data_IF_694435745213
#
_entry.id   IF_694435745213
#
_cell.length_a   1.000
_cell.length_b   1.000
_cell.length_c   1.000
_cell.angle_alpha   90.00
_cell.angle_beta   90.00
_cell.angle_gamma   90.00
#
_symmetry.space_group_name_H-M   'P 1'
#
loop_
_entity.id
_entity.type
_entity.pdbx_description
1 polymer ?
#
# COMPACT_ATOMS: atom_id res chain seq x y z
N UNK A 1 -37.62 -7.77 -16.96
CA UNK A 1 -38.60 -8.09 -17.63
C UNK A 1 -38.91 -7.53 -18.86
N UNK A 2 -39.70 -8.49 -19.28
CA UNK A 2 -39.89 -7.93 -20.80
C UNK A 2 -41.10 -6.61 -20.89
N UNK A 3 -41.58 -5.69 -21.87
CA UNK A 3 -42.08 -4.65 -21.86
C UNK A 3 -42.07 -4.58 -23.79
N UNK A 4 -43.69 -4.47 -24.26
CA UNK A 4 -43.60 -4.25 -25.90
C UNK A 4 -43.35 -3.22 -26.19
N UNK A 5 -43.33 -1.81 -25.41
CA UNK A 5 -43.17 -0.57 -25.38
C UNK A 5 -42.43 0.06 -24.26
N UNK A 6 -41.20 -0.34 -23.53
CA UNK A 6 -39.97 0.26 -22.98
C UNK A 6 -39.48 1.12 -23.29
N UNK A 7 -38.88 2.00 -22.02
CA UNK A 7 -38.45 3.14 -21.77
C UNK A 7 -36.75 2.91 -22.77
N UNK A 8 -36.64 3.61 -23.84
CA UNK A 8 -35.50 3.58 -24.93
C UNK A 8 -34.21 4.03 -24.15
N UNK A 9 -33.97 4.81 -22.94
CA UNK A 9 -33.26 5.11 -21.94
C UNK A 9 -33.41 4.47 -21.13
N UNK A 10 -32.51 3.19 -20.43
CA UNK A 10 -32.20 2.47 -19.13
C UNK A 10 -31.69 3.34 -18.82
N UNK A 11 -32.33 3.74 -17.01
CA UNK A 11 -31.64 3.82 -15.84
C UNK A 11 -30.34 3.57 -15.54
N UNK A 12 -29.31 4.00 -15.44
CA UNK A 12 -28.24 3.03 -14.97
C UNK A 12 -27.59 3.16 -13.34
N UNK A 13 -26.64 2.69 -13.22
CA UNK A 13 -25.97 3.22 -11.94
C UNK A 13 -25.43 4.60 -12.26
N UNK A 14 -24.88 5.34 -13.16
CA UNK A 14 -24.22 6.91 -13.47
C UNK A 14 -25.58 7.46 -13.80
N UNK A 15 -26.56 7.07 -14.18
CA UNK A 15 -27.78 8.10 -14.93
C UNK A 15 -28.75 7.26 -14.03
N UNK A 16 -29.06 7.43 -12.69
CA UNK A 16 -30.48 6.75 -12.62
C UNK A 16 -31.88 7.22 -12.63
N UNK A 17 -31.68 8.42 -13.58
CA UNK A 17 -33.40 8.84 -13.89
C UNK A 17 -33.06 9.17 -15.18
N UNK A 18 -32.33 8.68 -16.02
CA UNK A 18 -32.48 8.57 -17.99
C UNK A 18 -33.23 8.39 -18.26
N UNK A 19 -34.09 7.58 -17.77
CA UNK A 19 -35.78 7.65 -18.35
C UNK A 19 -36.95 8.32 -18.35
N UNK A 20 -36.47 8.88 -16.82
CA UNK A 20 -37.33 10.41 -16.95
C UNK A 20 -36.89 11.06 -18.50
N UNK A 21 -36.16 11.56 -18.48
CA UNK A 21 -35.39 12.58 -19.70
C UNK A 21 -35.74 12.05 -21.03
N UNK A 22 -35.60 10.91 -21.43
CA UNK A 22 -35.78 10.10 -22.53
C UNK A 22 -37.07 10.75 -23.81
N UNK A 23 -36.56 11.36 -24.76
CA UNK A 23 -37.16 11.89 -25.78
C UNK A 23 -37.13 11.06 -26.72
N UNK A 24 -37.14 9.20 -26.77
CA UNK A 24 -36.94 8.53 -27.86
C UNK A 24 -38.06 8.14 -27.41
N UNK A 25 -38.88 7.17 -29.04
CA UNK A 25 -40.17 6.11 -28.61
C UNK A 25 -39.65 5.31 -28.20
N UNK A 26 -40.65 4.53 -27.49
CA UNK A 26 -40.82 3.45 -26.94
C UNK A 26 -40.16 2.22 -27.43
N UNK A 27 -39.32 1.72 -26.92
CA UNK A 27 -38.87 0.29 -28.05
C UNK A 27 -39.53 -0.97 -27.40
N UNK A 28 -39.34 -2.37 -27.91
CA UNK A 28 -39.33 -3.43 -27.42
C UNK A 28 -38.47 -3.63 -26.62
N UNK A 29 -38.14 -4.05 -25.09
CA UNK A 29 -37.36 -4.41 -24.91
C UNK A 29 -37.40 -5.22 -23.64
N UNK A 30 -36.20 -5.49 -23.11
CA UNK A 30 -35.94 -6.45 -21.59
C UNK A 30 -35.23 -4.57 -20.63
N UNK A 31 -35.82 -4.72 -19.80
CA UNK A 31 -36.02 -3.10 -18.81
C UNK A 31 -35.76 -3.80 -17.53
N UNK A 32 -35.33 -3.00 -16.47
CA UNK A 32 -35.36 -3.26 -14.95
C UNK A 32 -36.39 -2.89 -14.52
N UNK A 33 -36.96 -3.98 -13.51
CA UNK A 33 -38.04 -3.71 -12.58
C UNK A 33 -37.96 -2.38 -11.46
N UNK A 34 -38.90 -1.62 -11.29
CA UNK A 34 -39.19 0.34 -10.12
C UNK A 34 -38.17 -0.20 -9.24
N UNK A 35 -36.99 0.63 -8.88
CA UNK A 35 -35.72 0.13 -7.70
C UNK A 35 -35.11 -0.31 -8.36
N UNK A 36 -34.62 -0.94 -9.26
CA UNK A 36 -33.33 -1.61 -9.99
C UNK A 36 -32.79 -0.48 -11.15
N UNK A 37 -31.88 -0.10 -11.41
CA UNK A 37 -31.23 -0.18 -12.57
C UNK A 37 -30.26 -0.97 -13.08
N UNK A 38 -29.78 -0.56 -14.62
CA UNK A 38 -28.83 -1.29 -15.32
C UNK A 38 -27.11 -0.87 -14.75
N UNK A 39 -26.87 -2.05 -14.80
CA UNK A 39 -25.17 -2.44 -14.27
C UNK A 39 -24.30 -3.26 -14.77
N UNK A 40 -23.56 -3.33 -15.34
CA UNK A 40 -22.94 -4.44 -16.30
C UNK A 40 -23.76 -5.63 -17.00
N UNK A 41 -24.82 -5.06 -17.58
CA UNK A 41 -25.69 -6.05 -18.40
C UNK A 41 -27.01 -7.11 -17.11
N UNK A 42 -26.66 -6.04 -15.93
CA UNK A 42 -27.32 -6.78 -14.85
C UNK A 42 -28.41 -5.88 -14.48
N UNK A 43 -29.52 -6.20 -13.95
CA UNK A 43 -30.53 -4.89 -12.76
C UNK A 43 -30.03 -5.17 -11.37
N UNK A 44 -29.55 -4.35 -10.95
CA UNK A 44 -29.12 -4.60 -9.88
C UNK A 44 -29.63 -3.19 -8.47
N UNK A 45 -29.96 -2.95 -7.48
CA UNK A 45 -30.88 -2.64 -6.84
C UNK A 45 -29.90 -1.04 -6.65
N UNK A 46 -30.88 0.04 -6.97
CA UNK A 46 -30.14 1.33 -7.42
C UNK A 46 -29.09 1.61 -6.13
N UNK A 47 -29.43 1.31 -4.59
CA UNK A 47 -29.20 1.07 -3.28
C UNK A 47 -27.25 0.72 -3.18
N UNK A 48 -27.63 -0.38 -4.11
CA UNK A 48 -26.15 -1.32 -4.80
C UNK A 48 -24.91 -0.69 -5.54
N UNK A 49 -25.82 0.40 -6.12
CA UNK A 49 -24.54 1.06 -7.50
C UNK A 49 -23.18 2.21 -6.99
N UNK A 50 -23.68 2.60 -5.10
CA UNK A 50 -22.48 2.95 -5.08
C UNK A 50 -22.95 4.90 -4.79
N UNK A 51 -22.10 5.64 -5.13
CA UNK A 51 -21.86 6.79 -5.13
C UNK A 51 -21.28 7.59 -6.08
N UNK A 52 -22.26 8.66 -7.09
CA UNK A 52 -22.03 9.35 -8.10
C UNK A 52 -21.37 10.70 -7.05
N UNK A 53 -19.71 11.13 -7.62
CA UNK A 53 -19.38 12.53 -7.10
C UNK A 53 -18.42 12.77 -8.21
N UNK A 54 -18.90 14.56 -7.95
CA UNK A 54 -17.93 14.79 -9.71
C UNK A 54 -18.24 14.24 -10.90
N UNK A 55 -19.26 13.85 -10.96
CA UNK A 55 -19.24 12.40 -12.68
C UNK A 55 -18.68 11.48 -12.47
N UNK A 56 -17.92 11.16 -11.05
CA UNK A 56 -17.34 9.98 -10.80
C UNK A 56 -17.87 8.90 -10.19
N UNK A 57 -18.02 7.46 -10.63
CA UNK A 57 -18.56 6.38 -9.44
C UNK A 57 -17.47 6.15 -8.82
N UNK A 58 -18.06 5.87 -7.79
CA UNK A 58 -17.52 5.53 -6.42
C UNK A 58 -17.92 4.15 -5.87
N UNK A 59 -17.39 3.14 -5.77
CA UNK A 59 -18.30 2.28 -4.88
C UNK A 59 -18.50 2.00 -3.22
N UNK A 60 -19.33 1.56 -2.80
CA UNK A 60 -20.23 1.54 -1.32
C UNK A 60 -19.02 1.40 -0.65
N UNK A 61 -18.38 2.56 0.26
CA UNK A 61 -17.42 2.11 1.02
C UNK A 61 -15.83 2.35 0.86
N UNK A 62 -15.69 2.94 -0.77
CA UNK A 62 -14.74 3.33 -1.46
C UNK A 62 -14.09 4.73 -0.59
N UNK A 63 -12.92 4.89 -0.23
CA UNK A 63 -11.82 6.18 0.18
C UNK A 63 -11.11 6.54 -1.10
N UNK A 64 -11.91 8.02 -1.11
CA UNK A 64 -10.96 8.80 -2.11
C UNK A 64 -10.18 10.55 -1.49
N UNK A 65 -9.16 11.01 -2.13
CA UNK A 65 -9.28 12.30 -2.13
C UNK A 65 -9.81 13.05 -2.84
N UNK A 66 -10.25 14.17 -2.66
CA UNK A 66 -11.16 15.36 -3.30
C UNK A 66 -10.30 16.02 -4.11
N UNK A 67 -9.05 16.52 -3.47
CA UNK A 67 -8.57 17.54 -3.99
C UNK A 67 -6.80 17.46 -4.45
N UNK A 68 -6.26 18.25 -4.87
CA UNK A 68 -5.04 17.65 -5.84
C UNK A 68 -3.78 17.89 -4.49
N UNK A 69 -3.92 18.45 -3.17
CA UNK A 69 -3.41 18.60 -2.06
C UNK A 69 -3.56 17.53 -1.44
N UNK A 70 -4.72 17.34 -1.32
CA UNK A 70 -4.69 15.37 -0.18
C UNK A 70 -5.57 16.26 0.84
N UNK A 71 -6.10 17.54 1.44
CA UNK A 71 -6.74 17.94 2.35
C UNK A 71 -8.07 17.74 2.69
N UNK A 72 -8.95 17.53 1.33
CA UNK A 72 -10.34 16.54 2.22
C UNK A 72 -9.95 15.20 1.64
N UNK A 73 -10.65 13.62 2.11
CA UNK A 73 -11.11 12.62 2.66
C UNK A 73 -12.40 12.50 2.16
N UNK A 74 -12.52 11.71 1.63
CA UNK A 74 -14.16 11.23 1.35
C UNK A 74 -13.93 9.84 1.00
N UNK A 75 -15.72 9.58 1.51
CA UNK A 75 -16.49 8.38 1.76
C UNK A 75 -17.55 7.92 1.30
N UNK A 76 -17.78 6.90 0.03
CA UNK A 76 -18.57 6.65 -0.17
C UNK A 76 -19.68 6.18 0.83
N UNK A 77 -20.58 6.49 1.55
CA UNK A 77 -21.36 6.07 2.74
C UNK A 77 -22.08 4.90 2.03
N UNK A 78 -21.76 3.38 2.74
CA UNK A 78 -22.71 2.34 2.19
C UNK A 78 -23.77 2.43 2.80
N UNK A 79 -24.61 3.63 3.93
CA UNK A 79 -25.93 3.70 3.93
C UNK A 79 -26.67 4.45 3.70
N UNK A 80 -25.95 5.61 3.14
CA UNK A 80 -26.77 6.64 2.06
C UNK A 80 -26.86 6.78 0.51
N UNK A 81 -25.52 6.20 0.47
CA UNK A 81 -25.45 6.49 -1.18
C UNK A 81 -24.58 7.17 -1.29
N UNK A 82 -24.18 8.51 -0.60
CA UNK A 82 -23.66 9.96 -0.64
C UNK A 82 -22.45 9.52 -0.30
N UNK A 83 -21.52 10.61 -0.46
CA UNK A 83 -20.25 10.86 -0.41
C UNK A 83 -20.38 11.93 0.96
N UNK A 84 -19.66 11.59 1.85
CA UNK A 84 -19.06 11.86 3.15
C UNK A 84 -17.42 12.31 3.14
N UNK A 85 -17.60 14.01 3.28
CA UNK A 85 -15.72 14.01 3.27
C UNK A 85 -15.48 14.80 4.66
N UNK A 86 -14.29 14.68 5.28
CA UNK A 86 -13.74 15.68 6.28
C UNK A 86 -12.12 15.59 6.05
N UNK A 87 -11.70 16.75 6.65
CA UNK A 87 -9.97 17.46 6.96
C UNK A 87 -9.32 16.29 7.26
N UNK A 88 -8.37 15.99 6.30
CA UNK A 88 -7.42 14.89 6.36
C UNK A 88 -6.47 15.59 5.90
N UNK A 89 -4.84 14.73 5.85
CA UNK A 89 -3.80 14.88 5.27
C UNK A 89 -2.95 14.08 4.82
N UNK A 90 -2.68 14.29 3.88
CA UNK A 90 -1.38 13.05 3.98
C UNK A 90 -0.03 12.98 5.09
N UNK A 91 0.59 11.75 5.51
CA UNK A 91 1.61 11.65 6.73
C UNK A 91 3.29 12.33 6.39
N UNK A 92 3.52 12.83 7.24
CA UNK A 92 4.68 13.94 7.35
C UNK A 92 5.54 13.28 6.16
N UNK A 93 5.72 12.18 5.68
CA UNK A 93 6.67 11.73 4.76
C UNK A 93 5.87 11.30 3.82
N UNK A 94 4.57 12.02 3.27
CA UNK A 94 4.02 11.78 2.20
C UNK A 94 3.94 12.96 1.11
N UNK A 95 3.83 12.71 0.24
CA UNK A 95 3.30 13.65 -0.71
C UNK A 95 2.20 13.50 -1.44
N UNK A 96 1.30 14.64 -1.77
CA UNK A 96 -0.06 14.29 -2.39
C UNK A 96 0.47 14.27 -3.92
N UNK A 97 0.44 13.04 -4.85
CA UNK A 97 0.51 12.74 -6.25
C UNK A 97 -0.49 11.88 -6.83
N UNK A 98 -0.88 12.45 -8.14
CA UNK A 98 -2.22 11.75 -9.20
C UNK A 98 -1.72 11.17 -9.91
N UNK A 99 -2.47 9.55 -9.58
CA UNK A 99 -1.85 8.28 -10.99
C UNK A 99 -3.38 7.83 -11.14
N UNK A 100 -3.19 8.14 -12.78
CA UNK A 100 -4.56 7.90 -13.89
C UNK A 100 -5.67 8.99 -13.08
N UNK A 101 -5.27 10.10 -12.79
CA UNK A 101 -6.31 10.81 -12.05
C UNK A 101 -7.05 10.78 -10.91
N UNK A 102 -6.65 9.89 -9.76
CA UNK A 102 -6.79 9.89 -8.75
C UNK A 102 -5.74 10.32 -7.90
N UNK A 103 -6.33 11.07 -6.81
CA UNK A 103 -4.85 11.57 -5.89
C UNK A 103 -4.66 10.49 -4.90
N UNK A 104 -3.39 10.59 -4.57
CA UNK A 104 -3.28 9.32 -3.60
C UNK A 104 -1.76 10.36 -2.57
N UNK A 105 -1.89 9.59 -1.70
CA UNK A 105 -0.65 9.98 -0.44
C UNK A 105 0.12 8.84 -0.65
N UNK A 106 1.54 9.52 -2.23
CA UNK A 106 2.79 8.36 -1.86
C UNK A 106 3.83 9.08 -0.78
N UNK A 107 4.70 7.88 -0.68
CA UNK A 107 5.60 8.13 0.58
C UNK A 107 6.49 9.21 -0.41
N UNK A 108 7.30 9.81 -0.03
CA UNK A 108 8.45 10.98 -0.29
C UNK A 108 9.71 10.04 0.04
N UNK A 109 10.28 10.06 -1.64
CA UNK A 109 11.79 9.58 -1.62
C UNK A 109 12.20 8.58 -0.26
N UNK A 110 13.06 7.26 -0.39
CA UNK A 110 13.39 6.62 0.27
C UNK A 110 14.35 7.11 0.88
N UNK A 111 14.83 6.82 2.53
CA UNK A 111 16.18 7.51 3.09
C UNK A 111 16.84 6.53 3.81
N UNK A 112 18.17 6.49 3.70
CA UNK A 112 19.18 5.35 3.38
C UNK A 112 19.64 5.45 4.91
N UNK A 113 19.26 4.70 6.13
CA UNK A 113 20.51 4.21 7.09
C UNK A 113 22.24 3.16 6.56
N UNK A 114 23.01 3.96 6.77
CA UNK A 114 24.05 2.78 6.10
C UNK A 114 25.19 2.39 7.03
N UNK A 115 25.29 1.31 7.83
CA UNK A 115 26.67 0.74 8.38
C UNK A 115 28.08 0.21 7.23
N UNK A 116 28.66 0.39 7.78
CA UNK A 116 30.01 0.37 6.49
C UNK A 116 31.37 -0.07 7.56
N UNK A 117 31.81 -0.83 7.40
CA UNK A 117 33.31 -1.55 8.07
C UNK A 117 33.41 -1.21 9.43
N UNK A 118 31.98 -1.14 10.37
CA UNK A 118 31.43 -0.86 11.15
C UNK A 118 33.08 -1.20 12.69
N UNK A 119 33.35 0.69 12.84
CA UNK A 119 32.34 0.90 13.69
C UNK A 119 32.17 2.47 12.48
N UNK A 120 32.07 3.15 11.15
CA UNK A 120 31.57 3.41 10.92
C UNK A 120 29.49 3.82 10.20
N UNK A 121 28.61 4.55 11.15
CA UNK A 121 27.37 4.77 10.64
C UNK A 121 27.24 5.66 10.34
N UNK A 122 26.31 6.03 8.98
CA UNK A 122 24.98 7.38 8.66
C UNK A 122 24.19 6.91 9.07
N UNK A 123 22.85 7.71 9.74
CA UNK A 123 21.98 7.98 9.94
C UNK A 123 21.14 8.14 8.47
N UNK A 124 19.52 7.85 9.16
CA UNK A 124 19.01 8.43 8.16
C UNK A 124 18.62 9.98 7.42
N UNK A 125 19.16 11.23 8.58
CA UNK A 125 19.34 12.12 8.12
C UNK A 125 20.46 12.99 8.01
N UNK A 126 21.83 11.31 7.54
CA UNK A 126 23.31 11.92 7.16
C UNK A 126 23.52 12.13 7.87
N UNK A 127 23.71 12.19 9.71
CA UNK A 127 24.51 12.60 10.42
C UNK A 127 25.41 10.87 10.24
N UNK A 128 27.19 11.45 10.66
CA UNK A 128 28.33 10.17 10.63
C UNK A 128 28.43 10.40 11.70
N UNK A 129 28.76 9.06 12.31
CA UNK A 129 29.72 8.60 13.46
C UNK A 129 29.81 7.16 13.74
N UNK A 130 31.04 7.16 14.84
CA UNK A 130 31.83 5.70 14.93
C UNK A 130 31.16 5.11 16.18
N UNK A 131 30.59 3.62 16.35
CA UNK A 131 30.56 3.11 17.70
C UNK A 131 30.89 1.80 17.49
N UNK A 132 32.17 1.65 18.35
CA UNK A 132 33.43 0.38 18.76
C UNK A 132 32.15 -0.42 19.76
N UNK A 133 30.99 -1.13 19.14
CA UNK A 133 29.86 -1.81 20.28
C UNK A 133 30.38 -3.18 19.76
N UNK A 134 30.75 -4.38 20.78
CA UNK A 134 30.50 -6.05 20.33
C UNK A 134 29.92 -7.02 20.98
N UNK A 135 28.42 -6.07 20.85
CA UNK A 135 27.15 -6.74 21.23
C UNK A 135 26.19 -6.57 20.42
N UNK A 136 24.80 -6.59 20.52
CA UNK A 136 23.67 -7.00 19.56
C UNK A 136 22.98 -5.57 19.42
N UNK A 137 22.92 -5.17 18.34
CA UNK A 137 22.64 -3.51 18.06
C UNK A 137 21.00 -3.62 17.77
N UNK A 138 19.97 -2.67 17.90
CA UNK A 138 18.92 -2.36 17.04
C UNK A 138 19.52 -1.06 16.24
N UNK A 139 19.56 -1.34 14.74
CA UNK A 139 19.77 -0.21 14.18
C UNK A 139 18.75 0.43 13.70
N UNK A 140 18.03 -0.46 13.29
CA UNK A 140 16.74 0.46 12.90
C UNK A 140 15.48 -0.54 13.37
N UNK A 141 14.02 0.39 13.59
CA UNK A 141 12.98 -0.13 13.78
C UNK A 141 12.03 1.13 14.08
N UNK A 142 10.77 0.42 14.19
CA UNK A 142 9.56 1.65 14.35
C UNK A 142 9.37 1.75 15.81
N UNK A 143 9.52 3.64 16.48
CA UNK A 143 9.21 3.95 17.88
C UNK A 143 8.08 4.63 17.97
N UNK A 144 6.91 4.60 17.22
CA UNK A 144 5.35 4.87 16.70
C UNK A 144 4.69 3.87 17.84
N UNK A 145 3.63 4.36 18.05
CA UNK A 145 2.34 3.50 18.44
C UNK A 145 1.38 3.71 17.07
N UNK A 146 1.54 4.15 16.60
CA UNK A 146 0.58 3.83 15.00
C UNK A 146 0.17 2.82 14.84
N UNK A 147 -0.64 1.95 15.38
CA UNK A 147 -1.24 1.12 14.64
C UNK A 147 -1.55 0.53 13.13
N UNK A 148 -1.28 1.87 12.23
CA UNK A 148 -1.12 1.53 10.97
C UNK A 148 0.10 1.69 10.28
N UNK A 149 1.26 1.46 10.73
CA UNK A 149 2.57 1.26 10.74
C UNK A 149 2.78 -0.53 10.48
N UNK A 150 3.28 -1.21 9.75
CA UNK A 150 4.24 -2.28 9.93
C UNK A 150 5.35 -2.56 10.64
N UNK A 151 5.22 -3.00 11.74
CA UNK A 151 6.27 -3.43 12.72
C UNK A 151 7.52 -4.19 12.07
N UNK A 152 8.35 -3.23 12.01
CA UNK A 152 10.00 -4.17 12.02
C UNK A 152 10.85 -3.70 12.59
N UNK A 153 11.97 -4.86 12.58
CA UNK A 153 13.15 -4.15 13.55
C UNK A 153 14.09 -4.95 12.70
N UNK A 154 15.50 -3.97 12.62
CA UNK A 154 16.89 -4.36 11.29
C UNK A 154 18.00 -4.15 13.42
N UNK A 155 18.12 -5.76 12.98
CA UNK A 155 19.20 -6.04 14.41
C UNK A 155 20.53 -6.44 13.80
N UNK A 156 21.45 -5.73 14.14
CA UNK A 156 23.24 -5.84 14.01
C UNK A 156 23.86 -6.81 14.70
N UNK A 157 24.64 -7.79 14.79
CA UNK A 157 25.61 -8.92 15.73
C UNK A 157 26.99 -8.13 15.23
N UNK A 158 28.03 -7.58 15.90
CA UNK A 158 29.18 -7.26 16.02
C UNK A 158 29.67 -8.22 16.58
N UNK A 159 31.39 -8.45 16.37
CA UNK A 159 31.82 -9.54 17.22
C UNK A 159 33.12 -8.53 16.78
N UNK A 160 34.48 -8.91 18.35
CA UNK A 160 35.39 -8.82 18.15
C UNK A 160 36.48 -9.54 17.42
N UNK A 161 37.51 -9.52 16.31
CA UNK A 161 38.32 -10.58 15.75
C UNK A 161 39.53 -10.47 16.75
N UNK A 162 39.43 -11.04 17.78
CA UNK A 162 40.24 -11.12 18.83
C UNK A 162 41.23 -9.33 19.38
N UNK A 163 41.02 -8.75 18.60
CA UNK A 163 41.39 -7.47 18.97
C UNK A 163 40.29 -6.06 19.82
N UNK A 164 40.68 -6.16 20.99
CA UNK A 164 39.33 -4.85 20.99
C UNK A 164 39.48 -3.71 21.25
N UNK A 165 39.84 -3.15 19.90
CA UNK A 165 40.07 -2.26 19.35
C UNK A 165 38.75 -1.25 17.80
N UNK A 166 38.75 -2.71 17.53
CA UNK A 166 38.03 -2.68 16.91
C UNK A 166 36.75 -4.30 16.34
N UNK A 167 35.57 -3.79 16.39
CA UNK A 167 34.26 -5.33 16.08
C UNK A 167 34.15 -4.92 14.05
N UNK A 168 33.21 -5.86 14.14
CA UNK A 168 33.18 -6.38 12.71
C UNK A 168 31.57 -6.88 12.67
N UNK A 169 30.77 -6.35 11.73
CA UNK A 169 29.29 -7.29 12.12
C UNK A 169 28.81 -8.75 11.41
N UNK A 170 28.85 -9.51 12.60
CA UNK A 170 28.78 -11.10 12.23
C UNK A 170 27.44 -11.37 11.55
N UNK A 171 26.67 -10.62 11.70
CA UNK A 171 24.76 -10.97 11.76
C UNK A 171 24.43 -9.90 11.34
N UNK A 172 23.04 -9.39 10.14
CA UNK A 172 22.55 -8.48 10.02
C UNK A 172 21.20 -9.76 9.74
N UNK A 173 19.97 -9.48 10.88
CA UNK A 173 18.34 -9.52 11.20
C UNK A 173 17.77 -8.48 10.51
N UNK A 174 16.75 -8.83 9.69
CA UNK A 174 15.49 -8.36 9.95
C UNK A 174 14.62 -9.30 9.99
N UNK A 175 13.94 -8.40 11.05
CA UNK A 175 12.28 -9.02 11.77
C UNK A 175 11.04 -8.21 11.07
N UNK A 176 10.08 -8.61 10.54
CA UNK A 176 8.90 -7.99 9.42
C UNK A 176 8.35 -8.96 8.99
N UNK A 177 7.00 -8.49 9.38
CA UNK A 177 5.51 -9.79 9.37
C UNK A 177 5.60 -11.19 9.78
N UNK A 178 6.18 -10.84 10.96
CA UNK A 178 6.38 -12.54 11.84
C UNK A 178 7.79 -13.28 10.55
N UNK A 179 8.43 -12.86 9.75
CA UNK A 179 9.65 -13.57 9.56
C UNK A 179 10.76 -12.66 10.21
N UNK A 180 11.81 -14.16 9.76
CA UNK A 180 13.03 -13.56 10.52
C UNK A 180 13.74 -13.90 9.15
N UNK A 181 14.59 -12.60 8.60
CA UNK A 181 15.10 -12.84 7.70
C UNK A 181 17.07 -12.03 8.45
N UNK A 182 17.76 -13.13 7.84
CA UNK A 182 19.35 -13.09 8.33
C UNK A 182 20.35 -12.94 6.85
N UNK A 183 21.32 -12.22 7.21
CA UNK A 183 22.86 -12.63 6.28
C UNK A 183 24.16 -12.44 7.62
N UNK A 184 24.66 -13.67 7.33
CA UNK A 184 25.77 -14.04 8.23
C UNK A 184 26.62 -13.84 7.37
N UNK A 185 28.17 -13.51 8.07
CA UNK A 185 29.55 -13.47 7.23
C UNK A 185 29.94 -15.19 7.32
N UNK A 186 29.02 -16.00 7.98
CA UNK A 186 29.23 -17.51 8.20
C UNK A 186 28.83 -18.35 6.69
N UNK A 187 27.67 -17.63 6.18
CA UNK A 187 26.90 -18.18 4.99
C UNK A 187 26.64 -17.12 3.98
N UNK A 188 28.08 -16.11 3.34
CA UNK A 188 28.23 -15.57 2.91
C UNK A 188 27.42 -15.14 1.61
N UNK A 189 26.60 -14.23 0.97
CA UNK A 189 25.84 -13.98 0.21
C UNK A 189 24.66 -14.93 -0.35
N UNK A 190 24.61 -15.79 1.19
CA UNK A 190 23.02 -16.59 1.21
C UNK A 190 21.98 -16.18 2.54
N UNK A 191 20.61 -15.71 2.29
CA UNK A 191 19.75 -15.22 2.63
C UNK A 191 19.55 -16.60 3.55
N UNK A 192 19.43 -16.52 4.98
CA UNK A 192 18.48 -16.90 5.71
C UNK A 192 17.56 -16.74 5.84
N UNK A 193 16.27 -17.71 6.07
CA UNK A 193 14.99 -17.54 6.55
C UNK A 193 14.54 -18.16 7.17
N UNK A 194 13.66 -17.95 8.34
CA UNK A 194 13.51 -19.13 9.44
C UNK A 194 14.75 -19.55 9.53
N UNK A 195 16.02 -19.30 10.10
CA UNK A 195 17.27 -20.12 10.31
C UNK A 195 17.51 -21.27 9.40
N UNK A 196 16.98 -21.29 8.02
CA UNK A 196 16.94 -22.07 7.08
C UNK A 196 17.75 -21.23 6.06
N UNK A 197 18.33 -21.61 5.25
CA UNK A 197 19.28 -21.07 4.29
C UNK A 197 18.35 -21.34 2.98
N UNK A 198 18.14 -20.18 2.05
CA UNK A 198 16.96 -20.21 0.92
C UNK A 198 17.61 -20.76 -0.33
N UNK A 199 17.34 -21.25 -1.33
CA UNK A 199 18.09 -21.58 -2.62
C UNK A 199 17.56 -20.10 -3.36
N UNK A 200 18.52 -19.57 -4.19
CA UNK A 200 18.17 -18.42 -4.93
C UNK A 200 17.32 -18.57 -5.56
N UNK A 201 16.63 -19.74 -6.14
CA UNK A 201 15.36 -19.97 -7.13
C UNK A 201 13.91 -19.87 -6.21
N UNK A 202 14.26 -20.01 -4.95
CA UNK A 202 12.54 -20.26 -4.04
C UNK A 202 12.77 -19.13 -3.19
N UNK A 203 13.94 -17.79 -3.39
CA UNK A 203 13.72 -16.66 -2.84
C UNK A 203 12.97 -15.62 -4.17
N UNK A 204 13.53 -16.00 -5.80
CA UNK A 204 13.15 -15.48 -6.23
C UNK A 204 11.58 -15.65 -6.43
N UNK A 205 11.16 -16.85 -6.17
CA UNK A 205 9.84 -17.69 -6.42
C UNK A 205 8.79 -16.92 -5.38
N UNK A 206 9.26 -16.49 -4.38
CA UNK A 206 8.23 -15.94 -3.47
C UNK A 206 8.72 -13.99 -3.54
N UNK A 207 9.14 -14.00 -4.70
CA UNK A 207 8.68 -12.58 -4.73
C UNK A 207 9.03 -11.22 -3.96
N UNK A 208 9.84 -11.86 -2.72
CA UNK A 208 10.03 -10.19 -2.08
C UNK A 208 11.05 -10.33 -1.54
N UNK A 209 12.09 -10.66 -1.72
CA UNK A 209 13.56 -10.82 -1.35
C UNK A 209 14.36 -10.82 -2.13
N UNK A 210 15.02 -9.38 -2.61
CA UNK A 210 16.30 -10.06 -3.53
C UNK A 210 17.98 -9.78 -3.38
N UNK A 211 18.46 -10.84 -3.57
CA UNK A 211 20.19 -10.23 -3.11
C UNK A 211 20.57 -9.85 -4.11
N UNK A 212 21.23 -8.39 -4.08
CA UNK A 212 21.96 -7.76 -5.53
C UNK A 212 23.15 -6.95 -5.16
N UNK A 213 24.13 -7.55 -5.44
CA UNK A 213 25.47 -7.45 -4.81
C UNK A 213 25.68 -6.92 -3.69
N UNK A 214 24.77 -7.69 -2.51
CA UNK A 214 25.33 -7.12 -0.79
C UNK A 214 24.33 -6.45 -0.39
N UNK A 215 23.07 -6.17 -1.42
CA UNK A 215 22.03 -5.64 -0.69
C UNK A 215 20.56 -6.66 -0.73
N UNK A 216 19.98 -6.60 0.21
CA UNK A 216 18.49 -7.23 0.62
C UNK A 216 17.77 -6.16 0.33
N UNK A 217 16.92 -6.28 -0.93
CA UNK A 217 15.82 -5.37 -0.99
C UNK A 217 14.00 -6.18 -0.69
N UNK A 218 13.76 -5.81 0.10
CA UNK A 218 12.14 -6.11 0.99
C UNK A 218 11.13 -5.45 0.20
N UNK A 219 10.36 -5.87 -0.76
CA UNK A 219 8.81 -5.01 -0.86
C UNK A 219 7.88 -5.83 -0.13
N UNK A 220 6.88 -4.30 0.07
CA UNK A 220 5.77 -5.30 0.82
C UNK A 220 4.87 -5.11 -0.39
N UNK A 221 4.10 -6.74 -0.65
CA UNK A 221 2.94 -7.08 -1.33
C UNK A 221 1.34 -5.77 -0.93
N UNK A 222 1.75 -5.12 -0.28
CA UNK A 222 0.33 -4.83 0.51
C UNK A 222 0.42 -3.15 -0.10
N UNK A 223 0.79 -2.32 -1.01
CA UNK A 223 0.63 -1.17 -1.60
C UNK A 223 -0.38 -1.44 -3.12
N UNK A 224 -1.69 -1.92 -2.68
CA UNK A 224 -2.83 -2.00 -3.85
C UNK A 224 -3.43 -1.73 -3.31
#
# INVERSE_FOLDING_TARGET
HYEACGNACPDTCSEPSASSFCTLNCVPKCQCTSGYVLHDSQCVPIESCGCLYNGIQYELGEEFWEDENCHSRCKCDPSQGTVNCWKASCKANQKCTTVNGVHHCKGSAYTTCIGTGDPHYTTFDGRKYDFQGSCIYQMAGICSKDSGLTPFSVVVENNNRGNKVVSFTKVVTLEVYNMTLSLSQEHPRKIQVQKKILKDEEAKRKGRVWLTKGRVLYESATDV
#
